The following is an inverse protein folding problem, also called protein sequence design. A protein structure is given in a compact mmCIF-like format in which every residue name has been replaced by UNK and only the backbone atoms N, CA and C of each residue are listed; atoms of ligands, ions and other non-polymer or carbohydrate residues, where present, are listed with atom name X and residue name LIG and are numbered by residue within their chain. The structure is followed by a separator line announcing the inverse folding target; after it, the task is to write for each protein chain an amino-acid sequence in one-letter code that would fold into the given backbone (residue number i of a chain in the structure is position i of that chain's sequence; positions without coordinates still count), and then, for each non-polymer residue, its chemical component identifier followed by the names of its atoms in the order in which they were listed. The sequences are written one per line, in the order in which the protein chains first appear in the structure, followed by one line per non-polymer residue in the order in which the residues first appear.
data_IF_784609491142
#
_entry.id   IF_784609491142
#
_cell.length_a   1.000
_cell.length_b   1.000
_cell.length_c   1.000
_cell.angle_alpha   90.00
_cell.angle_beta   90.00
_cell.angle_gamma   90.00
#
_symmetry.space_group_name_H-M   'P 1'
#
loop_
_entity.id
_entity.type
_entity.pdbx_description
1 polymer ?
#
# COMPACT_ATOMS: atom_id res chain seq x y z
N UNK A 1 15.34 -11.22 8.37
CA UNK A 1 13.57 -10.86 7.91
C UNK A 1 13.32 -9.77 9.04
N UNK A 2 12.82 -8.50 8.53
CA UNK A 2 12.22 -7.22 9.32
C UNK A 2 11.03 -8.04 9.48
N UNK A 3 10.74 -7.65 11.15
CA UNK A 3 8.78 -7.53 11.45
C UNK A 3 8.75 -9.15 11.42
N UNK A 4 6.90 -9.37 11.39
CA UNK A 4 5.89 -10.02 11.60
C UNK A 4 6.33 -11.24 9.99
N UNK A 5 6.69 -12.70 9.88
CA UNK A 5 6.23 -12.70 8.55
C UNK A 5 4.82 -13.22 8.17
N UNK A 6 4.64 -12.62 6.83
CA UNK A 6 3.77 -12.11 5.84
C UNK A 6 2.86 -13.86 5.98
N UNK A 7 1.58 -13.54 5.66
CA UNK A 7 0.63 -14.79 5.58
C UNK A 7 0.50 -16.21 6.76
N UNK A 8 0.90 -15.55 7.90
CA UNK A 8 1.11 -16.09 9.13
C UNK A 8 0.02 -15.97 10.24
N UNK A 9 -0.44 -16.53 11.29
CA UNK A 9 -1.92 -16.35 11.99
C UNK A 9 -1.47 -14.78 13.15
N UNK A 10 0.02 -14.76 13.17
CA UNK A 10 0.38 -13.25 13.68
C UNK A 10 0.11 -12.30 13.13
N UNK A 11 0.65 -12.51 11.62
CA UNK A 11 0.68 -11.50 10.55
C UNK A 11 -1.13 -10.84 10.62
N UNK A 12 -1.51 -11.67 9.96
CA UNK A 12 -2.94 -11.75 10.35
C UNK A 12 -4.05 -10.82 11.41
N UNK A 13 -3.76 -10.85 12.50
CA UNK A 13 -3.88 -10.71 13.75
C UNK A 13 -3.22 -9.44 14.25
N UNK A 14 -2.33 -8.88 13.57
CA UNK A 14 -1.71 -7.71 14.07
C UNK A 14 -1.70 -6.41 13.02
N UNK A 15 -2.57 -7.15 11.93
CA UNK A 15 -2.86 -6.39 10.42
C UNK A 15 -4.71 -5.98 10.88
N UNK A 16 -5.11 -7.07 11.71
CA UNK A 16 -6.37 -6.69 12.07
C UNK A 16 -6.51 -5.20 13.25
N UNK A 17 -5.33 -4.96 13.90
CA UNK A 17 -4.81 -3.82 14.80
C UNK A 17 -4.54 -2.87 14.75
N UNK A 18 -4.13 -2.45 13.40
CA UNK A 18 -3.69 -1.22 12.19
C UNK A 18 -4.16 -0.90 11.18
N UNK A 19 -3.79 0.75 10.92
CA UNK A 19 -4.14 0.70 9.48
C UNK A 19 -2.79 0.42 8.69
N UNK A 20 -2.99 -0.56 7.92
CA UNK A 20 -1.26 -0.96 6.85
C UNK A 20 -1.60 0.29 5.62
N UNK A 21 -0.26 0.01 5.14
CA UNK A 21 0.00 1.46 3.93
C UNK A 21 -0.98 0.86 2.76
N UNK A 22 -1.42 -0.14 2.51
CA UNK A 22 -2.25 -0.47 1.56
C UNK A 22 -3.33 0.01 1.52
N UNK A 23 -4.04 0.30 3.03
CA UNK A 23 -5.07 0.87 3.13
C UNK A 23 -5.29 2.76 3.14
N UNK A 24 -3.97 3.03 3.20
CA UNK A 24 -3.72 4.23 3.05
C UNK A 24 -4.53 5.24 2.56
N UNK A 25 -4.77 4.99 0.88
CA UNK A 25 -5.39 5.31 -0.01
C UNK A 25 -7.03 4.88 -0.04
N UNK A 26 -7.34 4.58 0.77
CA UNK A 26 -8.78 4.41 1.17
C UNK A 26 -8.85 5.16 2.29
N UNK A 27 -8.33 5.11 3.09
CA UNK A 27 -8.48 6.04 4.59
C UNK A 27 -8.45 7.56 4.21
N UNK A 28 -7.57 8.04 2.80
CA UNK A 28 -7.48 9.03 2.53
C UNK A 28 -8.57 9.66 1.67
N UNK A 29 -9.37 8.69 1.17
CA UNK A 29 -10.28 8.94 0.27
C UNK A 29 -10.48 9.20 -1.33
N UNK A 30 -8.74 8.68 -1.72
CA UNK A 30 -8.34 8.66 -2.77
C UNK A 30 -8.41 7.35 -3.62
N UNK A 31 -8.66 6.43 -2.75
CA UNK A 31 -8.60 4.91 -3.65
C UNK A 31 -10.25 5.13 -4.55
N UNK A 32 -9.79 4.07 -6.36
CA UNK A 32 -10.86 4.45 -6.78
C UNK A 32 -11.88 3.26 -6.84
N UNK A 33 -11.61 2.23 -5.95
CA UNK A 33 -12.51 1.28 -5.73
C UNK A 33 -12.55 0.53 -4.48
N UNK A 34 -12.31 1.39 -3.23
CA UNK A 34 -12.16 1.20 -1.45
C UNK A 34 -12.68 2.30 -1.24
N UNK A 35 -14.15 2.49 -1.01
CA UNK A 35 -14.11 3.85 -0.16
C UNK A 35 -13.90 3.80 1.30
N UNK A 36 -14.09 5.21 2.04
CA UNK A 36 -13.67 5.37 3.49
C UNK A 36 -14.53 4.02 4.09
N UNK A 37 -16.03 3.79 3.82
CA UNK A 37 -17.07 3.29 4.56
C UNK A 37 -16.50 1.46 4.11
N UNK A 38 -16.08 1.84 3.19
CA UNK A 38 -16.11 0.05 2.85
C UNK A 38 -14.60 -0.50 2.92
N UNK A 39 -13.41 0.38 3.40
CA UNK A 39 -12.60 0.27 4.47
C UNK A 39 -12.97 0.05 5.49
N UNK A 40 -13.81 0.54 6.23
CA UNK A 40 -13.98 1.18 7.92
C UNK A 40 -14.93 -0.29 8.24
N UNK A 41 -15.82 -1.00 7.34
CA UNK A 41 -16.85 -1.87 7.21
C UNK A 41 -15.52 -3.04 7.85
N UNK A 42 -14.48 -3.30 6.42
CA UNK A 42 -13.88 -4.60 6.48
C UNK A 42 -12.72 -4.31 7.66
N UNK A 43 -12.08 -3.11 8.24
CA UNK A 43 -11.48 -3.07 9.39
C UNK A 43 -12.18 -3.01 10.91
N UNK A 44 -13.61 -3.17 10.57
CA UNK A 44 -14.37 -3.98 11.96
C UNK A 44 -15.33 -4.77 11.64
N UNK A 45 -14.65 -6.20 10.96
CA UNK A 45 -15.27 -7.37 10.66
C UNK A 45 -16.49 -7.62 10.07
N UNK A 46 -17.13 -6.35 9.56
CA UNK A 46 -18.59 -5.78 9.03
C UNK A 46 -18.55 -6.04 7.49
N UNK A 47 -17.31 -6.63 7.20
CA UNK A 47 -17.80 -6.85 5.45
C UNK A 47 -16.17 -7.84 5.33
N UNK A 48 -16.34 -8.61 4.59
CA UNK A 48 -15.05 -9.30 4.19
C UNK A 48 -14.97 -9.11 2.76
N UNK A 49 -13.04 -8.99 2.50
CA UNK A 49 -12.38 -8.84 1.09
C UNK A 49 -13.33 -10.47 -0.04
N UNK A 50 -14.06 -9.63 -0.78
CA UNK A 50 -14.30 -10.78 -1.77
C UNK A 50 -13.09 -11.05 -2.60
N UNK A 51 -13.07 -12.15 -2.78
CA UNK A 51 -11.84 -12.81 -3.95
C UNK A 51 -11.84 -13.06 -4.90
N UNK A 52 -11.42 -11.75 -5.73
CA UNK A 52 -11.39 -11.47 -7.29
C UNK A 52 -10.39 -12.56 -8.21
N UNK A 53 -10.79 -12.59 -9.60
CA UNK A 53 -9.88 -13.16 -10.32
C UNK A 53 -8.75 -12.06 -10.52
N UNK A 54 -9.14 -10.77 -10.42
CA UNK A 54 -7.74 -9.80 -10.71
C UNK A 54 -6.75 -10.38 -9.41
N UNK A 55 -7.08 -10.51 -7.73
CA UNK A 55 -6.43 -10.68 -6.81
C UNK A 55 -5.86 -11.94 -6.88
N UNK A 56 -6.59 -12.96 -7.23
CA UNK A 56 -5.97 -14.36 -7.68
C UNK A 56 -4.87 -14.09 -8.59
N UNK A 57 -4.72 -13.76 -9.58
CA UNK A 57 -3.53 -12.92 -11.07
C UNK A 57 -2.57 -12.57 -10.10
N UNK A 58 -2.87 -11.57 -9.15
CA UNK A 58 -1.65 -10.75 -8.52
C UNK A 58 -1.34 -11.44 -7.78
N UNK A 59 -1.82 -12.35 -6.87
CA UNK A 59 -0.70 -13.48 -6.05
C UNK A 59 0.10 -14.24 -6.62
N UNK A 60 -0.99 -14.72 -7.52
CA UNK A 60 0.04 -16.03 -8.51
C UNK A 60 1.02 -15.06 -9.23
N UNK A 61 0.91 -14.06 -9.74
CA UNK A 61 2.10 -14.11 -10.47
C UNK A 61 3.34 -12.75 -9.24
N UNK A 62 2.76 -12.94 -8.40
CA UNK A 62 3.98 -11.68 -7.60
C UNK A 62 5.71 -12.61 -7.00
N UNK A 63 5.16 -13.27 -7.22
CA UNK A 63 6.69 -14.81 -7.01
C UNK A 63 7.44 -14.38 -8.73
N UNK A 64 6.99 -14.85 -9.58
CA UNK A 64 7.66 -14.14 -10.29
C UNK A 64 8.23 -12.89 -11.10
N UNK A 65 7.44 -12.12 -10.84
CA UNK A 65 7.87 -10.49 -10.80
C UNK A 65 8.83 -10.48 -10.23
N UNK A 66 8.88 -10.60 -8.81
CA UNK A 66 10.03 -10.87 -7.52
C UNK A 66 11.35 -11.32 -8.62
N UNK A 67 11.55 -12.80 -9.00
CA UNK A 67 12.40 -13.24 -9.55
C UNK A 67 12.98 -12.41 -11.11
N UNK A 68 11.72 -12.04 -11.53
CA UNK A 68 12.32 -11.19 -12.74
C UNK A 68 13.17 -10.25 -12.29
N UNK A 69 12.65 -9.30 -11.66
CA UNK A 69 13.05 -8.20 -11.21
C UNK A 69 14.30 -7.98 -10.63
N UNK A 70 14.65 -9.28 -9.65
CA UNK A 70 16.17 -10.06 -9.29
C UNK A 70 17.22 -10.24 -10.27
N UNK A 71 16.74 -10.53 -11.30
CA UNK A 71 17.40 -10.91 -12.56
C UNK A 71 17.53 -9.14 -13.26
N UNK A 72 16.87 -8.88 -13.60
CA UNK A 72 16.63 -7.72 -14.64
C UNK A 72 17.58 -6.28 -13.67
N UNK A 73 17.29 -6.60 -12.73
CA UNK A 73 18.00 -5.49 -11.70
C UNK A 73 19.68 -5.77 -11.32
N UNK A 74 19.52 -7.12 -11.28
CA UNK A 74 20.88 -7.33 -10.49
C UNK A 74 21.47 -7.33 -8.92
N UNK A 75 19.89 -7.51 -8.45
CA UNK A 75 19.75 -7.64 -7.24
C UNK A 75 19.28 -8.90 -6.60
N UNK A 76 19.25 -8.84 -5.03
CA UNK A 76 18.74 -9.68 -4.19
C UNK A 76 18.12 -9.44 -2.98
N UNK A 77 16.47 -9.38 -3.33
CA UNK A 77 15.03 -9.04 -2.23
C UNK A 77 15.37 -9.88 -1.43
N UNK A 78 14.95 -9.17 0.16
CA UNK A 78 14.83 -9.72 1.31
C UNK A 78 13.48 -9.26 1.78
N UNK A 79 12.54 -11.03 2.26
CA UNK A 79 11.92 -10.89 2.79
C UNK A 79 11.25 -9.77 4.04
N UNK A 80 10.32 -8.92 3.77
CA UNK A 80 9.84 -7.71 4.74
C UNK A 80 8.82 -8.29 5.63
N UNK A 81 8.28 -8.43 6.70
CA UNK A 81 7.34 -8.86 7.16
C UNK A 81 6.35 -7.14 7.75
N UNK A 82 5.25 -7.55 8.49
CA UNK A 82 4.54 -6.32 9.30
C UNK A 82 5.49 -5.91 10.08
N UNK A 83 5.89 -4.59 9.84
CA UNK A 83 6.47 -3.58 10.28
C UNK A 83 5.71 -2.28 10.82
N UNK A 84 5.44 -1.72 12.23
CA UNK A 84 4.99 -0.62 12.41
C UNK A 84 5.44 0.29 12.61
N UNK A 85 5.25 1.26 12.62
CA UNK A 85 5.71 3.02 12.08
C UNK A 85 6.02 3.11 13.46
N UNK A 86 7.24 3.81 13.69
CA UNK A 86 8.49 3.65 15.07
C UNK A 86 7.46 4.66 15.93
N UNK A 87 6.61 5.79 16.08
CA UNK A 87 6.59 6.73 16.95
C UNK A 87 4.30 7.13 16.76
N UNK A 88 4.29 5.64 15.62
CA UNK A 88 2.33 5.77 15.27
C UNK A 88 2.01 4.12 15.56
N UNK A 89 2.26 3.74 16.13
CA UNK A 89 2.10 1.65 16.38
C UNK A 89 0.55 1.31 16.12
N UNK A 90 0.08 2.43 15.91
CA UNK A 90 -1.79 2.03 15.24
C UNK A 90 -1.45 2.13 13.59
N UNK A 91 -0.18 2.43 12.58
CA UNK A 91 -0.01 2.24 11.34
C UNK A 91 1.29 1.32 11.14
N UNK A 92 1.12 0.59 9.98
CA UNK A 92 1.80 -0.62 9.78
C UNK A 92 2.03 -0.90 8.34
N UNK A 93 3.13 -1.54 7.72
CA UNK A 93 3.47 -1.79 6.34
C UNK A 93 4.06 -3.51 6.42
N UNK A 94 3.35 -4.03 5.15
CA UNK A 94 4.11 -5.04 4.79
C UNK A 94 4.73 -4.52 3.63
N UNK A 95 5.78 -4.33 2.75
CA UNK A 95 6.17 -4.37 1.71
C UNK A 95 6.72 -5.94 1.06
N UNK A 96 6.54 -5.73 -0.23
CA UNK A 96 6.82 -6.86 -0.61
C UNK A 96 8.26 -7.11 -0.64
N UNK A 97 9.02 -6.58 -0.77
CA UNK A 97 10.80 -6.71 -0.35
C UNK A 97 11.84 -5.50 -0.31
N UNK A 98 12.73 -5.74 0.94
CA UNK A 98 13.49 -5.26 0.98
C UNK A 98 14.49 -5.14 -0.24
N UNK A 99 15.15 -3.95 -0.99
CA UNK A 99 16.06 -4.01 -1.56
C UNK A 99 17.14 -3.00 -0.98
N UNK A 100 18.34 -3.93 -1.06
CA UNK A 100 19.82 -3.31 -0.44
C UNK A 100 19.44 -2.76 0.95
N UNK A 101 19.84 -1.60 1.48
CA UNK A 101 20.10 -1.28 2.91
C UNK A 101 18.84 0.05 2.81
N UNK A 102 18.94 0.43 1.64
CA UNK A 102 17.26 1.68 1.80
C UNK A 102 16.35 1.86 0.47
N UNK A 103 16.24 0.70 0.53
CA UNK A 103 15.61 0.57 -0.86
C UNK A 103 14.05 -0.42 -0.57
N UNK A 104 12.87 -0.53 -1.29
CA UNK A 104 12.24 -1.56 -1.32
C UNK A 104 11.38 -1.90 -3.04
N UNK A 105 10.98 -3.02 -2.87
CA UNK A 105 10.23 -3.36 -4.12
C UNK A 105 9.05 -3.33 -3.80
N UNK A 106 8.19 -2.94 -4.78
CA UNK A 106 6.60 -3.14 -4.57
C UNK A 106 6.25 -3.57 -5.91
N UNK A 107 5.41 -4.46 -5.50
CA UNK A 107 5.14 -5.49 -7.10
C UNK A 107 3.27 -5.29 -7.84
N UNK A 108 3.24 -4.85 -8.52
CA UNK A 108 1.53 -4.99 -9.23
C UNK A 108 1.58 -5.98 -10.58
N UNK A 109 0.75 -6.40 -10.56
CA UNK A 109 0.29 -7.47 -12.34
C UNK A 109 -0.79 -6.80 -12.21
N UNK A 110 -0.96 -5.24 -13.15
CA UNK A 110 -2.10 -5.27 -13.66
C UNK A 110 -2.20 -5.84 -14.70
N UNK A 111 -3.56 -5.77 -15.72
CA UNK A 111 -3.77 -6.10 -17.29
C UNK A 111 -3.44 -5.77 -18.41
N UNK A 112 -2.52 -4.01 -18.00
CA UNK A 112 -1.97 -3.45 -19.05
C UNK A 112 -0.93 -2.66 -17.95
N UNK A 113 0.65 -2.40 -18.88
CA UNK A 113 1.62 -1.01 -17.95
C UNK A 113 0.91 -0.10 -18.05
N UNK A 114 1.12 0.83 -17.04
CA UNK A 114 0.85 2.22 -16.71
C UNK A 114 2.00 2.90 -17.10
N UNK A 115 2.54 3.66 -17.44
CA UNK A 115 3.81 5.04 -17.30
C UNK A 115 3.87 5.50 -16.22
N UNK A 116 2.92 5.31 -15.17
CA UNK A 116 3.34 5.60 -13.86
C UNK A 116 2.39 4.96 -12.43
N UNK A 117 2.95 5.16 -11.35
CA UNK A 117 2.27 4.47 -10.50
C UNK A 117 0.46 5.47 -10.06
N UNK A 118 -0.17 4.92 -10.55
CA UNK A 118 -1.42 5.84 -9.61
C UNK A 118 -1.34 6.43 -8.29
N UNK A 119 -2.10 7.37 -8.39
CA UNK A 119 -2.12 8.19 -6.35
C UNK A 119 -2.38 7.56 -5.76
N UNK A 120 -3.25 6.29 -5.95
CA UNK A 120 -3.78 5.28 -4.56
C UNK A 120 -2.17 3.91 -4.01
N UNK A 121 -1.36 3.74 -5.41
CA UNK A 121 -0.62 2.95 -5.09
C UNK A 121 0.99 4.28 -4.50
N UNK A 122 1.14 5.10 -5.08
CA UNK A 122 1.98 6.12 -4.56
C UNK A 122 1.51 6.08 -3.08
N UNK A 123 0.22 6.65 -2.58
CA UNK A 123 0.15 6.59 -1.01
C UNK A 123 0.39 4.97 -0.43
N UNK A 124 0.07 4.14 -0.79
CA UNK A 124 0.45 2.65 -0.27
C UNK A 124 2.43 2.78 -0.43
N UNK A 125 3.00 2.94 -1.39
CA UNK A 125 4.58 3.23 -1.43
C UNK A 125 5.08 4.42 -0.10
N UNK A 126 4.70 5.31 -0.18
CA UNK A 126 5.62 6.27 0.63
C UNK A 126 5.05 5.85 2.04
N UNK A 127 3.60 5.81 2.33
CA UNK A 127 3.38 5.25 3.72
C UNK A 127 4.44 4.11 4.00
N UNK A 128 5.03 2.95 3.35
CA UNK A 128 5.51 1.97 3.10
C UNK A 128 7.41 2.98 3.51
N UNK A 129 7.41 3.69 2.97
CA UNK A 129 9.01 4.12 3.04
C UNK A 129 9.09 5.25 4.42
N UNK A 130 7.49 5.71 4.23
CA UNK A 130 7.57 6.65 6.10
C UNK A 130 8.11 5.62 7.33
N UNK A 131 7.25 4.68 7.20
CA UNK A 131 7.40 3.47 8.12
C UNK A 131 8.65 2.76 8.21
N UNK A 132 8.81 2.23 7.27
CA UNK A 132 10.24 1.88 7.49
C UNK A 132 11.60 2.45 7.43
N UNK A 133 11.22 3.82 6.90
CA UNK A 133 12.61 4.87 6.91
C UNK A 133 13.54 4.64 6.01
N UNK A 134 13.12 3.84 4.36
CA UNK A 134 14.06 3.65 3.31
C UNK A 134 13.95 4.82 2.81
N UNK A 135 14.74 5.06 1.88
CA UNK A 135 14.80 6.24 1.08
C UNK A 135 13.97 6.03 -0.63
N UNK A 136 13.38 4.90 -1.45
CA UNK A 136 13.05 4.84 -2.17
C UNK A 136 12.14 3.25 -2.34
N UNK A 137 11.38 3.46 -3.62
CA UNK A 137 10.72 1.78 -3.82
C UNK A 137 10.64 1.88 -5.27
N UNK A 138 11.25 0.68 -5.30
CA UNK A 138 11.05 0.65 -6.89
C UNK A 138 9.85 -0.33 -7.48
N UNK A 139 8.42 0.68 -7.94
CA UNK A 139 7.56 -0.08 -8.36
C UNK A 139 7.43 -0.87 -9.79
N UNK A 140 6.92 -2.29 -9.22
CA UNK A 140 7.32 -3.16 -10.32
C UNK A 140 6.42 -3.59 -10.99
N UNK A 141 6.00 -3.51 -11.96
CA UNK A 141 4.62 -3.74 -12.68
C UNK A 141 5.35 -5.55 -13.48
N UNK A 142 3.96 -6.20 -13.60
CA UNK A 142 4.40 -7.56 -14.42
C UNK A 142 3.05 -7.79 -15.19
N UNK A 143 3.32 -7.96 -16.23
CA UNK A 143 1.82 -7.90 -17.60
C UNK A 143 2.68 -9.10 -18.77
N UNK A 144 2.18 -10.34 -18.91
CA UNK A 144 2.55 -11.28 -19.33
C UNK A 144 3.35 -11.92 -19.67
N UNK A 145 4.19 -11.89 -18.59
CA UNK A 145 6.17 -12.54 -18.61
C UNK A 145 6.94 -10.94 -18.90
N UNK A 146 6.33 -9.94 -18.92
CA UNK A 146 7.58 -8.73 -18.68
C UNK A 146 7.28 -8.12 -17.67
N UNK A 147 8.53 -7.23 -17.69
CA UNK A 147 8.53 -6.25 -16.27
C UNK A 147 8.84 -4.95 -16.71
N UNK A 148 7.95 -3.84 -15.75
CA UNK A 148 8.87 -2.54 -16.06
C UNK A 148 8.93 -2.51 -14.88
N UNK A 149 9.99 -1.57 -14.57
CA UNK A 149 10.59 -0.81 -13.11
C UNK A 149 10.65 0.51 -13.08
N UNK A 150 9.94 1.17 -11.94
CA UNK A 150 9.67 2.77 -11.80
C UNK A 150 10.31 3.09 -10.65
N UNK A 151 11.90 3.75 -10.19
CA UNK A 151 12.17 4.55 -8.98
C UNK A 151 10.91 5.94 -8.72
N UNK A 152 10.58 5.02 -6.93
CA UNK A 152 9.50 6.19 -6.44
C UNK A 152 10.08 6.54 -5.18
N UNK A 153 11.02 8.03 -5.14
CA UNK A 153 12.27 8.53 -4.20
C UNK A 153 10.97 8.90 -3.03
N UNK A 154 11.26 8.64 -1.44
CA UNK A 154 10.60 8.99 -0.68
C UNK A 154 10.16 10.77 -0.69
N UNK A 155 8.91 10.55 -0.57
CA UNK A 155 8.98 12.29 0.27
C UNK A 155 8.72 12.69 1.66
N UNK A 156 9.84 13.05 2.00
CA UNK A 156 9.88 12.97 3.71
C UNK A 156 9.01 13.83 4.24
N UNK A 157 7.96 14.71 3.57
CA UNK A 157 7.05 15.44 4.25
C UNK A 157 5.64 14.92 4.32
N UNK A 158 5.65 13.56 3.60
CA UNK A 158 4.05 12.67 3.27
C UNK A 158 3.46 12.40 4.27
N UNK A 159 4.24 12.05 5.49
CA UNK A 159 3.84 11.25 6.96
C UNK A 159 3.32 12.22 7.44
N UNK A 160 3.86 13.47 7.60
CA UNK A 160 3.53 14.67 8.46
C UNK A 160 2.29 15.05 8.12
N UNK A 161 2.22 15.42 6.36
CA UNK A 161 0.70 16.10 5.37
C UNK A 161 0.01 15.08 5.60
N UNK A 162 -0.15 13.73 5.78
CA UNK A 162 -1.33 12.21 5.68
C UNK A 162 -1.41 11.89 7.19
N UNK A 163 -0.43 11.77 7.97
CA UNK A 163 -0.91 11.50 9.32
C UNK A 163 -2.13 11.89 9.80
N UNK A 164 -2.73 13.14 10.20
CA UNK A 164 -3.89 13.87 10.71
C UNK A 164 -4.90 13.10 10.57
N UNK A 165 -4.89 13.09 8.70
CA UNK A 165 -6.39 12.01 8.11
C UNK A 165 -6.35 10.56 8.58
N UNK A 166 -5.11 10.04 8.13
CA UNK A 166 -5.41 8.43 8.14
C UNK A 166 -5.60 8.57 10.45
N UNK A 167 -4.58 9.33 11.06
CA UNK A 167 -5.06 9.37 12.28
C UNK A 167 -6.74 9.00 12.59
N UNK A 168 -7.08 9.87 12.06
CA UNK A 168 -9.05 10.30 12.41
C UNK A 168 -9.52 9.41 11.60
N UNK A 169 -9.42 8.79 10.59
CA UNK A 169 -9.78 7.70 10.13
C UNK A 169 -9.71 6.40 11.26
N UNK A 170 -8.36 6.42 12.05
CA UNK A 170 -8.05 5.22 12.40
C UNK A 170 -9.35 5.19 13.65
N UNK A 171 -8.83 6.47 14.16
CA UNK A 171 -10.44 6.74 15.33
C UNK A 171 -11.80 6.52 15.06
N UNK A 172 -12.18 6.63 13.82
CA UNK A 172 -13.37 5.92 13.63
C UNK A 172 -13.18 4.62 13.67
N UNK A 173 -12.08 3.71 13.31
CA UNK A 173 -12.35 2.32 13.13
C UNK A 173 -11.97 2.02 15.25
N UNK A 174 -11.52 2.24 16.10
CA UNK A 174 -11.12 2.48 17.34
C UNK A 174 -12.76 2.11 18.29
N UNK A 175 -13.52 3.68 17.86
CA UNK A 175 -14.95 3.63 18.41
C UNK A 175 -16.19 3.41 17.54
N UNK A 176 -15.66 2.37 16.65
CA UNK A 176 -16.98 1.37 15.96
C UNK A 176 -17.93 2.60 15.49
N UNK A 177 -17.52 3.97 15.28
CA UNK A 177 -18.09 4.99 14.45
C UNK A 177 -17.89 4.78 13.12
N UNK A 178 -19.05 4.64 12.45
CA UNK A 178 -19.06 4.98 11.21
C UNK A 178 -18.60 5.90 10.23
N UNK A 179 -17.50 6.25 9.47
CA UNK A 179 -16.94 7.64 9.12
C UNK A 179 -18.03 8.48 8.16
N UNK A 180 -17.80 10.16 8.02
CA UNK A 180 -18.67 10.17 6.70
C UNK A 180 -18.13 10.21 5.47
N UNK A 181 -19.41 10.07 4.97
CA UNK A 181 -18.74 10.09 3.23
C UNK A 181 -17.52 11.44 3.00
N UNK A 182 -16.63 11.37 2.15
CA UNK A 182 -15.83 11.64 1.52
C UNK A 182 -16.59 12.64 0.64
N UNK A 183 -16.91 13.76 0.51
CA UNK A 183 -17.80 14.51 -0.87
C UNK A 183 -16.44 14.49 -1.72
N UNK A 184 -16.89 13.53 -3.10
CA UNK A 184 -15.57 13.27 -4.00
C UNK A 184 -15.80 15.30 -4.23
N UNK A 185 -15.31 16.00 -4.24
CA UNK A 185 -14.48 17.22 -4.95
C UNK A 185 -13.96 16.82 -6.21
N UNK A 186 -14.69 16.61 -7.13
CA UNK A 186 -14.53 16.53 -8.44
C UNK A 186 -13.49 18.01 -8.78
N UNK A 187 -12.82 18.77 -8.96
CA UNK A 187 -12.19 20.13 -9.08
C UNK A 187 -12.81 19.86 -10.34
N UNK A 188 -13.80 20.58 -10.90
CA UNK A 188 -14.30 21.43 -11.70
C UNK A 188 -12.88 22.42 -12.19
N UNK A 189 -12.11 21.75 -13.00
CA UNK A 189 -11.37 22.62 -13.26
C UNK A 189 -12.11 23.81 -14.61
N UNK A 190 -11.93 25.25 -14.21
CA UNK A 190 -13.00 25.73 -15.19
C UNK A 190 -11.98 25.91 -16.35
N UNK A 191 -12.15 25.59 -17.46
CA UNK A 191 -11.66 25.97 -18.22
C UNK A 191 -11.64 27.57 -18.51
N UNK A 192 -10.46 28.03 -18.56
CA UNK A 192 -10.18 29.73 -18.96
C UNK A 192 -11.36 30.31 -20.50
N UNK A 193 -11.45 31.03 -20.48
CA UNK A 193 -12.30 31.92 -21.00
C UNK A 193 -11.72 32.27 -22.60
#
# INVERSE_FOLDING_TARGET
MLGIPPNTPEWHAARERMLTASDFAAALGIHPYVSRQKLWRLKTGQEVVEWTPDISRGVSNEQIAMEMYEVEVGVLLRPVGLVAHPDDPWAGATPDAAVGSDGLAEVKCPRAFRDAPPDYHVAQIQGQLAITGRTWCDYVQWVDGEITVRRVPADAGWWARNRPALLEFWGYVERLEKPPRKSSRRAKQEAPA
#
